data_IF_478015760181
#
_entry.id   IF_478015760181
#
_cell.length_a   1.000
_cell.length_b   1.000
_cell.length_c   1.000
_cell.angle_alpha   90.00
_cell.angle_beta   90.00
_cell.angle_gamma   90.00
#
_symmetry.space_group_name_H-M   'P 1'
#
loop_
_entity.id
_entity.type
_entity.pdbx_description
1 polymer ?
#
# COMPACT_ATOMS: atom_id res chain seq x y z
N UNK A 1 46.08 -3.51 -19.03
CA UNK A 1 45.90 -2.52 -18.62
C UNK A 1 44.88 -2.25 -18.30
N UNK A 2 43.88 -1.97 -19.89
CA UNK A 2 42.42 -1.50 -19.96
C UNK A 2 41.77 -2.60 -19.90
N UNK A 3 41.92 -3.83 -19.88
CA UNK A 3 40.69 -4.80 -19.27
C UNK A 3 40.90 -5.01 -17.57
N UNK A 4 41.37 -4.54 -17.03
CA UNK A 4 41.68 -4.46 -15.28
C UNK A 4 40.72 -2.88 -15.11
N UNK A 5 40.49 -1.93 -15.65
CA UNK A 5 40.00 -0.70 -15.35
C UNK A 5 38.59 -0.94 -15.44
N UNK A 6 38.25 -1.76 -16.98
CA UNK A 6 36.98 -2.10 -17.14
C UNK A 6 36.14 -3.07 -16.36
N UNK A 7 36.62 -4.12 -15.59
CA UNK A 7 36.54 -4.64 -14.91
C UNK A 7 35.88 -4.27 -13.60
N UNK A 8 36.95 -3.38 -13.05
CA UNK A 8 36.92 -2.05 -11.62
C UNK A 8 35.22 -1.28 -12.11
N UNK A 9 35.34 -0.81 -13.12
CA UNK A 9 34.24 -0.19 -13.09
C UNK A 9 32.99 -0.84 -13.48
N UNK A 10 32.78 -1.79 -13.92
CA UNK A 10 31.39 -3.12 -13.89
C UNK A 10 31.22 -3.56 -12.67
N UNK A 11 32.42 -3.67 -11.70
CA UNK A 11 31.99 -4.12 -10.51
C UNK A 11 31.51 -3.11 -9.30
N UNK A 12 31.56 -1.77 -9.79
CA UNK A 12 31.64 -0.47 -9.12
C UNK A 12 29.75 -0.19 -9.54
N UNK A 13 29.94 -0.50 -10.82
CA UNK A 13 28.43 0.13 -11.32
C UNK A 13 27.81 -1.45 -10.63
N UNK A 14 27.89 -2.19 -10.27
CA UNK A 14 27.03 -3.31 -9.96
C UNK A 14 26.63 -3.34 -8.68
N UNK A 15 27.66 -2.66 -7.32
CA UNK A 15 27.29 -2.55 -6.24
C UNK A 15 26.66 -1.22 -6.62
N UNK A 16 26.65 0.13 -6.65
CA UNK A 16 25.54 1.06 -6.67
C UNK A 16 24.19 0.73 -7.81
N UNK A 17 24.16 -0.38 -8.37
CA UNK A 17 22.66 -0.96 -8.33
C UNK A 17 22.13 -1.73 -7.83
N UNK A 18 23.18 -2.59 -6.60
CA UNK A 18 22.28 -3.33 -5.59
C UNK A 18 21.80 -2.52 -4.44
N UNK A 19 22.45 -1.15 -4.30
CA UNK A 19 22.39 -0.58 -3.17
C UNK A 19 20.91 0.10 -3.70
N UNK A 20 20.77 0.46 -4.96
CA UNK A 20 19.36 1.09 -4.93
C UNK A 20 18.30 0.12 -5.09
N UNK A 21 18.27 -1.04 -5.56
CA UNK A 21 17.60 -2.66 -5.72
C UNK A 21 17.25 -2.49 -3.88
N UNK A 22 18.54 -2.34 -3.27
CA UNK A 22 18.04 -2.72 -1.66
C UNK A 22 17.03 -1.38 -0.82
N UNK A 23 16.74 -0.27 -1.57
CA UNK A 23 16.43 0.47 -1.33
C UNK A 23 14.44 0.26 -1.88
N UNK A 24 14.62 -0.18 -3.13
CA UNK A 24 13.38 -0.38 -3.76
C UNK A 24 12.88 -1.66 -2.91
N UNK A 25 13.52 -2.56 -2.83
CA UNK A 25 12.89 -3.57 -1.82
C UNK A 25 12.05 -3.16 -0.68
N UNK A 26 12.40 -1.79 -0.01
CA UNK A 26 11.36 -1.31 0.85
C UNK A 26 10.07 -1.49 1.12
N UNK A 27 9.73 -1.35 -0.64
CA UNK A 27 8.20 -1.13 -1.09
C UNK A 27 8.00 -2.09 -2.08
N UNK A 28 8.23 -3.79 -2.26
CA UNK A 28 7.77 -4.27 -2.75
C UNK A 28 6.17 -4.38 -2.23
N UNK A 29 5.20 -4.86 -3.74
CA UNK A 29 4.00 -5.42 -3.77
C UNK A 29 3.83 -6.09 -2.30
N UNK A 30 2.84 -6.19 -1.48
CA UNK A 30 2.07 -7.57 -0.92
C UNK A 30 0.52 -7.63 -0.97
N UNK A 31 0.01 -8.78 -0.49
CA UNK A 31 -1.38 -9.22 -0.56
C UNK A 31 -2.24 -8.44 0.82
N UNK A 32 -2.92 -7.55 0.23
CA UNK A 32 -4.22 -7.16 1.79
C UNK A 32 -4.86 -7.33 0.99
N UNK A 33 -6.11 -8.11 1.96
CA UNK A 33 -7.66 -7.39 2.46
C UNK A 33 -8.17 -6.34 1.86
N UNK A 34 -8.81 -5.88 1.38
CA UNK A 34 -9.38 -4.49 1.41
C UNK A 34 -10.49 -4.18 1.74
N UNK A 35 -11.39 -2.81 2.35
CA UNK A 35 -12.61 -2.49 2.54
C UNK A 35 -13.21 -1.33 1.91
N UNK A 36 -13.90 -0.80 2.41
CA UNK A 36 -14.34 1.00 2.34
C UNK A 36 -15.19 1.64 3.12
N UNK A 37 -15.23 2.41 3.11
CA UNK A 37 -15.60 3.48 3.98
C UNK A 37 -15.80 4.92 3.52
N UNK A 38 -16.98 5.39 4.19
CA UNK A 38 -17.64 6.83 3.51
C UNK A 38 -17.71 7.69 4.35
N UNK A 39 -17.68 7.44 5.73
CA UNK A 39 -17.96 8.23 6.47
C UNK A 39 -16.63 8.93 7.96
N UNK A 40 -17.05 9.66 8.43
CA UNK A 40 -16.40 10.53 9.09
C UNK A 40 -16.03 11.97 8.72
N UNK A 41 -15.09 12.57 9.11
CA UNK A 41 -15.38 14.23 9.33
C UNK A 41 -13.18 14.53 8.93
N UNK A 42 -12.82 13.79 9.87
CA UNK A 42 -11.35 14.23 10.06
C UNK A 42 -10.61 13.11 10.20
N UNK A 43 -9.26 12.77 9.92
CA UNK A 43 -8.81 11.43 9.93
C UNK A 43 -7.88 11.32 11.39
N UNK A 44 -7.29 10.48 11.16
CA UNK A 44 -6.32 10.56 12.62
C UNK A 44 -5.23 11.05 12.43
N UNK A 45 -4.35 11.48 11.71
CA UNK A 45 -3.38 12.33 11.21
C UNK A 45 -4.04 13.73 11.15
N UNK A 46 -5.54 14.29 11.55
CA UNK A 46 -6.07 15.66 11.51
C UNK A 46 -6.38 16.30 10.21
N UNK A 47 -6.24 15.65 9.19
CA UNK A 47 -6.79 16.27 8.01
C UNK A 47 -7.87 15.73 7.56
N UNK A 48 -8.64 16.55 6.74
CA UNK A 48 -10.39 16.46 6.58
C UNK A 48 -10.28 14.67 5.76
N UNK A 49 -11.14 14.32 5.83
CA UNK A 49 -11.45 12.90 4.95
C UNK A 49 -11.81 13.69 3.67
N UNK A 50 -10.92 13.15 2.53
CA UNK A 50 -11.12 13.52 1.22
C UNK A 50 -10.77 11.92 0.23
N UNK A 51 -11.37 11.95 -0.91
CA UNK A 51 -11.11 10.92 -1.95
C UNK A 51 -9.59 10.91 -2.11
N UNK A 52 -8.75 9.83 -2.38
CA UNK A 52 -7.64 9.26 -2.12
C UNK A 52 -6.71 8.89 -1.30
N UNK A 53 -8.02 8.83 0.19
CA UNK A 53 -7.15 8.46 1.39
C UNK A 53 -7.60 7.09 1.82
N UNK A 54 -6.35 6.71 2.45
CA UNK A 54 -6.72 5.13 2.98
C UNK A 54 -6.70 5.28 4.71
N UNK A 55 -7.51 4.38 5.55
CA UNK A 55 -6.47 3.76 6.74
C UNK A 55 -6.01 2.48 6.66
N UNK A 56 -4.84 2.64 7.23
CA UNK A 56 -3.95 1.58 7.66
C UNK A 56 -3.62 1.42 8.96
N UNK A 57 -2.36 0.54 9.31
CA UNK A 57 -1.73 0.31 10.26
C UNK A 57 -1.22 1.42 10.88
N UNK A 58 -1.25 2.19 11.97
CA UNK A 58 -0.59 3.21 12.22
C UNK A 58 0.67 3.12 11.79
N UNK A 59 1.38 2.00 12.11
CA UNK A 59 3.43 2.41 11.52
C UNK A 59 3.52 2.53 10.18
N UNK A 60 2.55 2.49 9.69
CA UNK A 60 1.86 3.24 8.11
C UNK A 60 1.79 4.27 7.66
N UNK A 61 1.11 5.06 8.29
CA UNK A 61 0.69 6.88 8.57
C UNK A 61 2.10 7.65 7.77
N UNK A 62 1.38 8.00 7.09
CA UNK A 62 2.48 9.05 6.27
C UNK A 62 2.83 8.30 4.79
N UNK A 63 2.88 7.19 4.64
CA UNK A 63 3.35 6.74 3.43
C UNK A 63 2.19 6.73 2.51
N UNK A 64 2.66 6.77 1.42
CA UNK A 64 1.38 6.40 0.03
C UNK A 64 1.88 5.05 -0.49
N UNK A 65 0.38 4.53 -0.48
CA UNK A 65 -0.09 2.89 -0.62
C UNK A 65 -0.68 3.04 -2.82
N UNK A 66 0.12 2.70 -3.37
CA UNK A 66 -0.17 1.83 -4.70
C UNK A 66 -0.32 0.47 -4.78
N UNK A 67 -1.88 0.48 -5.43
CA UNK A 67 -2.63 -0.62 -5.26
C UNK A 67 -2.75 -1.19 -6.59
N UNK A 68 -2.92 -2.57 -6.59
CA UNK A 68 -2.65 -3.23 -7.70
C UNK A 68 -3.96 -4.18 -7.90
N UNK A 69 -4.43 -4.52 -8.68
CA UNK A 69 -5.30 -6.17 -8.88
C UNK A 69 -5.09 -7.07 -7.78
N UNK A 70 -5.76 -7.98 -7.33
CA UNK A 70 -5.52 -9.08 -7.04
C UNK A 70 -6.20 -9.96 -8.00
N UNK A 71 -5.32 -10.65 -9.45
CA UNK A 71 -5.95 -11.66 -10.28
C UNK A 71 -6.64 -13.00 -9.95
N UNK A 72 -7.62 -12.82 -10.46
CA UNK A 72 -8.62 -14.65 -10.09
C UNK A 72 -7.62 -15.98 -9.73
N UNK A 73 -6.06 -15.75 -10.45
CA UNK A 73 -4.84 -17.18 -10.11
C UNK A 73 -4.60 -16.59 -8.96
N UNK A 74 -4.34 -14.91 -8.34
CA UNK A 74 -3.45 -14.95 -7.16
C UNK A 74 -2.90 -13.88 -7.33
N UNK A 75 -2.44 -13.84 -9.11
CA UNK A 75 -1.01 -13.02 -9.21
C UNK A 75 -1.49 -11.19 -9.26
N UNK A 76 -0.41 -10.37 -9.43
CA UNK A 76 -0.58 -9.05 -9.06
C UNK A 76 -0.80 -8.55 -10.65
N UNK A 77 -1.84 -8.05 -10.90
CA UNK A 77 -2.41 -7.19 -11.82
C UNK A 77 -1.70 -6.05 -12.17
N UNK A 78 -2.66 -5.21 -13.33
CA UNK A 78 -2.55 -3.35 -13.30
C UNK A 78 -2.84 -2.58 -11.92
N UNK A 79 -2.04 -1.32 -12.01
CA UNK A 79 -2.10 0.00 -11.13
C UNK A 79 -3.86 -0.05 -11.16
N UNK A 80 -4.28 -0.03 -9.90
CA UNK A 80 -5.41 0.49 -9.82
C UNK A 80 -5.94 2.03 -9.39
N UNK A 81 -4.59 2.43 -8.60
CA UNK A 81 -4.68 3.83 -7.97
C UNK A 81 -3.49 3.84 -7.23
N UNK A 82 -3.41 5.04 -6.50
CA UNK A 82 -2.13 5.79 -5.40
C UNK A 82 -3.26 6.40 -4.22
N UNK A 83 -3.37 5.97 -3.03
CA UNK A 83 -4.10 6.73 -1.97
C UNK A 83 -2.71 7.12 -1.53
N UNK A 84 -3.43 8.23 -0.36
CA UNK A 84 -2.38 8.64 0.81
C UNK A 84 -2.98 7.81 2.42
N UNK A 85 -1.73 7.14 2.86
CA UNK A 85 -2.23 7.08 3.96
C UNK A 85 -2.19 7.98 5.44
N UNK A 86 -3.29 8.73 5.49
CA UNK A 86 -3.52 9.08 6.82
C UNK A 86 -4.16 8.98 7.73
N UNK A 87 -4.83 7.65 7.70
CA UNK A 87 -6.23 7.69 8.81
C UNK A 87 -5.80 6.27 9.23
N UNK A 88 -5.96 5.99 10.23
CA UNK A 88 -6.01 4.48 10.90
C UNK A 88 -7.10 3.88 11.64
N UNK A 89 -7.02 2.67 11.77
CA UNK A 89 -8.66 2.42 12.67
C UNK A 89 -7.93 1.11 13.51
N UNK A 90 -9.10 0.26 13.97
CA UNK A 90 -9.28 -1.05 14.56
C UNK A 90 -9.20 -1.96 13.92
N UNK A 91 -10.31 -1.54 12.74
CA UNK A 91 -11.09 -2.79 12.16
C UNK A 91 -11.70 -3.67 12.39
N UNK A 92 -12.74 -4.78 11.68
CA UNK A 92 -13.07 -5.93 12.23
C UNK A 92 -12.18 -6.61 12.89
N UNK A 93 -12.67 -7.56 13.69
CA UNK A 93 -11.92 -8.97 14.83
C UNK A 93 -13.01 -10.05 14.46
N UNK A 94 -12.65 -10.71 13.18
CA UNK A 94 -13.11 -11.44 12.58
C UNK A 94 -12.37 -12.55 13.13
N UNK A 95 -11.56 -13.03 13.81
CA UNK A 95 -10.41 -14.04 14.42
C UNK A 95 -10.39 -14.28 15.74
N UNK A 96 -11.24 -13.10 16.51
CA UNK A 96 -11.23 -12.70 17.79
C UNK A 96 -9.98 -12.99 18.82
N UNK A 97 -9.10 -12.18 18.21
CA UNK A 97 -8.08 -12.33 19.05
C UNK A 97 -7.20 -10.91 19.86
N UNK A 98 -8.37 -10.30 19.65
CA UNK A 98 -8.31 -8.52 20.36
C UNK A 98 -8.11 -7.63 19.41
N UNK A 99 -7.37 -8.30 18.39
CA UNK A 99 -6.69 -7.08 17.62
C UNK A 99 -7.22 -6.79 16.17
N UNK A 100 -7.30 -5.50 15.52
CA UNK A 100 -8.23 -5.46 14.91
C UNK A 100 -7.31 -5.62 13.41
N UNK A 101 -8.54 -5.90 12.53
CA UNK A 101 -7.83 -5.96 10.79
C UNK A 101 -7.03 -4.81 10.39
N UNK A 102 -7.62 -3.61 10.39
CA UNK A 102 -6.38 -2.47 10.23
C UNK A 102 -5.20 -2.24 11.18
N UNK A 103 -5.25 -2.63 12.82
CA UNK A 103 -4.24 -2.19 13.27
C UNK A 103 -3.05 -3.21 13.21
N UNK A 104 -4.32 -4.69 12.78
CA UNK A 104 -2.80 -5.75 11.97
C UNK A 104 -1.89 -5.55 11.27
N UNK A 105 -2.36 -4.95 10.39
CA UNK A 105 -2.26 -4.64 8.63
C UNK A 105 -2.44 -5.51 7.96
N UNK A 106 -3.34 -6.39 8.39
CA UNK A 106 -4.19 -7.15 7.14
C UNK A 106 -5.39 -6.57 6.09
N UNK A 107 -5.77 -5.32 6.38
CA UNK A 107 -6.65 -4.74 5.71
C UNK A 107 -6.19 -3.22 5.61
N UNK A 108 -6.13 -2.73 4.13
CA UNK A 108 -6.52 -1.25 4.10
C UNK A 108 -7.80 -0.62 3.32
N UNK A 109 -8.20 0.41 4.28
CA UNK A 109 -9.49 0.43 4.04
C UNK A 109 -9.93 1.56 3.42
N UNK A 110 -10.32 1.89 2.29
CA UNK A 110 -10.06 2.79 0.98
C UNK A 110 -11.63 4.03 1.92
N UNK A 111 -11.97 5.25 1.84
CA UNK A 111 -12.30 6.20 1.78
C UNK A 111 -13.02 6.43 -0.01
N UNK A 112 -14.17 6.70 0.32
CA UNK A 112 -14.73 7.00 -0.57
C UNK A 112 -16.42 7.87 -0.18
N UNK A 113 -17.00 8.84 -0.91
CA UNK A 113 -17.40 9.94 -0.55
C UNK A 113 -19.05 9.41 -0.26
N UNK A 114 -18.91 8.34 -1.33
CA UNK A 114 -20.28 7.44 -1.26
C UNK A 114 -20.31 6.07 -1.10
N UNK A 115 -21.26 5.45 -0.44
CA UNK A 115 -21.37 4.48 -0.36
C UNK A 115 -22.01 3.33 -1.44
N UNK A 116 -22.54 4.17 -2.59
CA UNK A 116 -22.41 3.70 -3.67
C UNK A 116 -20.54 3.42 -4.45
N UNK A 117 -20.13 3.97 -4.65
CA UNK A 117 -18.59 3.96 -4.99
C UNK A 117 -17.77 2.62 -3.78
N UNK A 118 -18.58 2.83 -2.48
CA UNK A 118 -17.39 1.68 -1.56
C UNK A 118 -18.01 0.46 -2.38
N UNK A 119 -19.34 0.17 -2.37
CA UNK A 119 -19.96 -0.98 -3.10
C UNK A 119 -18.81 -0.95 -4.52
N UNK A 120 -18.84 -0.61 -5.20
CA UNK A 120 -18.20 -0.25 -6.58
C UNK A 120 -17.13 -0.73 -6.28
N UNK A 121 -15.86 -0.45 -5.49
CA UNK A 121 -14.24 -1.10 -5.16
C UNK A 121 -14.90 -2.31 -4.57
N UNK A 122 -15.70 -2.74 -3.48
CA UNK A 122 -15.83 -3.99 -3.43
C UNK A 122 -16.10 -4.72 -4.32
N UNK A 123 -16.77 -4.92 -5.55
CA UNK A 123 -17.32 -5.65 -6.32
C UNK A 123 -16.02 -5.48 -7.25
N UNK A 124 -15.35 -4.50 -7.84
CA UNK A 124 -14.38 -4.35 -8.31
C UNK A 124 -13.17 -5.18 -8.16
N UNK A 125 -12.91 -5.67 -6.59
CA UNK A 125 -11.56 -5.58 -5.99
C UNK A 125 -12.05 -7.75 -5.56
N UNK A 126 -13.48 -7.33 -5.16
CA UNK A 126 -13.74 -8.98 -4.57
C UNK A 126 -13.19 -8.91 -2.97
N UNK A 127 -12.65 -7.61 -2.45
CA UNK A 127 -12.25 -7.71 -1.38
C UNK A 127 -10.34 -8.43 -0.98
N UNK A 128 -10.17 -7.77 -2.18
CA UNK A 128 -8.60 -8.37 -2.12
C UNK A 128 -7.42 -7.40 -3.54
N UNK A 129 -6.22 -7.27 -2.77
CA UNK A 129 -5.71 -6.28 -3.58
C UNK A 129 -4.15 -6.40 -3.53
N UNK A 130 -2.93 -6.03 -4.46
CA UNK A 130 -1.87 -5.76 -3.71
C UNK A 130 -1.66 -4.57 -3.47
N UNK A 131 -0.69 -4.15 -2.56
CA UNK A 131 -0.37 -2.89 -2.36
C UNK A 131 1.07 -3.07 -2.43
N UNK A 132 1.64 -1.34 -2.40
CA UNK A 132 3.21 -1.32 -2.54
C UNK A 132 3.17 -0.33 -1.65
N UNK A 133 4.13 -0.04 -0.38
CA UNK A 133 3.70 1.16 0.68
C UNK A 133 5.29 2.07 0.24
N UNK A 134 4.77 3.20 -0.48
CA UNK A 134 6.24 3.65 -0.83
C UNK A 134 6.86 5.27 0.00
N UNK A 135 7.56 6.37 0.24
CA UNK A 135 7.93 7.67 0.76
C UNK A 135 7.13 8.16 -0.28
N UNK A 136 5.99 9.29 0.85
CA UNK A 136 5.49 10.20 -0.14
C UNK A 136 6.52 11.22 -0.69
N UNK A 137 7.67 11.28 -0.32
CA UNK A 137 8.56 12.29 -1.37
C UNK A 137 9.65 11.43 -1.89
N UNK A 138 9.36 9.90 -1.97
CA UNK A 138 10.73 9.20 -2.56
C UNK A 138 9.89 9.54 -4.06
#
# INVERSE_FOLDING_TARGET
>A
MVKRVISCLLVIGLLLFAALSAKADEGEPFKMYTTAYHHGEITASGVPVRRGICAVKREWMGLTAIVYEYKPDGSMGDMIGIWECLDTGFGGDADGDGVGSIESGKVIDMYFPTLEECRDWMEQTGGKVYVQLVDAEG
#
